data_IF_139932969587
#
_entry.id   IF_139932969587
#
_cell.length_a   1.000
_cell.length_b   1.000
_cell.length_c   1.000
_cell.angle_alpha   90.00
_cell.angle_beta   90.00
_cell.angle_gamma   90.00
#
_symmetry.space_group_name_H-M   'P 1'
#
loop_
_entity.id
_entity.type
_entity.pdbx_description
1 polymer ?
#
# COMPACT_ATOMS: atom_id res chain seq x y z
N UNK A 1 8.49 13.91 -2.82
CA UNK A 1 7.77 13.96 -4.57
C UNK A 1 7.41 12.76 -4.66
N UNK A 2 5.81 12.89 -5.33
CA UNK A 2 5.26 11.14 -6.03
C UNK A 2 6.48 10.38 -6.65
N UNK A 3 7.27 11.22 -7.85
CA UNK A 3 7.69 10.89 -8.91
C UNK A 3 9.36 9.91 -8.16
N UNK A 4 10.10 10.72 -6.99
CA UNK A 4 11.21 10.44 -6.11
C UNK A 4 10.58 8.47 -5.73
N UNK A 5 9.54 8.77 -4.89
CA UNK A 5 8.90 8.10 -3.99
C UNK A 5 8.61 6.76 -4.72
N UNK A 6 8.22 7.27 -6.16
CA UNK A 6 8.20 5.68 -7.64
C UNK A 6 9.32 5.02 -7.75
N UNK A 7 10.12 6.02 -7.84
CA UNK A 7 11.33 5.07 -8.23
C UNK A 7 12.28 4.44 -7.13
N UNK A 8 12.47 4.51 -5.74
CA UNK A 8 12.70 4.16 -4.69
C UNK A 8 11.80 2.91 -4.31
N UNK A 9 10.60 2.82 -4.63
CA UNK A 9 9.78 1.76 -4.76
C UNK A 9 9.69 0.56 -5.54
N UNK A 10 10.01 1.51 -6.55
CA UNK A 10 10.09 0.43 -7.98
C UNK A 10 11.28 -0.75 -8.14
N UNK A 11 12.67 0.12 -7.27
CA UNK A 11 14.28 -0.59 -7.00
C UNK A 11 14.09 -1.25 -6.43
N UNK A 12 13.16 -1.07 -5.16
CA UNK A 12 13.26 -2.36 -3.90
C UNK A 12 12.23 -3.38 -4.41
N UNK A 13 11.19 -3.45 -5.58
CA UNK A 13 10.91 -4.44 -6.21
C UNK A 13 9.09 -4.40 -5.38
N UNK A 14 8.65 -3.73 -4.90
CA UNK A 14 7.22 -3.49 -4.39
C UNK A 14 6.48 -3.66 -5.68
N UNK A 15 5.17 -4.25 -5.62
CA UNK A 15 4.25 -4.24 -7.16
C UNK A 15 3.68 -2.92 -6.99
N UNK A 16 3.73 -2.09 -7.97
CA UNK A 16 2.79 -0.64 -7.95
C UNK A 16 2.36 -0.98 -9.43
N UNK A 17 1.29 -0.13 -9.28
CA UNK A 17 0.41 0.82 -10.52
C UNK A 17 2.26 0.85 -11.48
N UNK A 18 1.96 0.97 -12.98
CA UNK A 18 3.00 1.48 -14.02
C UNK A 18 2.91 2.62 -14.13
N UNK A 19 3.75 3.64 -13.88
CA UNK A 19 4.15 4.86 -14.14
C UNK A 19 3.99 5.12 -16.09
N UNK A 20 2.69 5.94 -16.23
CA UNK A 20 2.67 6.03 -17.57
C UNK A 20 3.32 7.02 -18.13
N UNK A 21 2.95 8.36 -17.43
CA UNK A 21 3.47 9.83 -18.10
C UNK A 21 3.91 10.69 -16.85
N UNK A 22 4.60 11.82 -17.32
CA UNK A 22 5.20 12.25 -16.73
C UNK A 22 4.87 13.96 -17.15
N UNK A 23 4.33 14.73 -16.32
CA UNK A 23 4.06 16.42 -16.94
C UNK A 23 5.31 17.42 -15.16
N UNK A 24 5.96 17.51 -15.58
CA UNK A 24 6.81 18.23 -14.91
C UNK A 24 6.42 19.61 -14.56
N UNK A 25 5.59 20.06 -15.86
CA UNK A 25 5.63 21.43 -15.49
C UNK A 25 4.48 21.95 -14.91
N UNK A 26 3.45 20.74 -14.50
CA UNK A 26 2.38 21.10 -13.80
C UNK A 26 2.35 19.87 -12.83
N UNK A 27 3.41 18.92 -12.34
CA UNK A 27 3.55 18.11 -10.95
C UNK A 27 2.95 17.37 -11.27
N UNK A 28 2.60 16.73 -12.34
CA UNK A 28 1.21 15.80 -12.65
C UNK A 28 2.20 14.36 -13.05
N UNK A 29 1.44 13.15 -12.50
CA UNK A 29 1.84 11.92 -12.82
C UNK A 29 0.68 11.18 -13.10
N UNK A 30 0.85 10.58 -14.41
CA UNK A 30 -0.40 9.77 -15.31
C UNK A 30 -0.02 7.99 -14.56
N UNK A 31 -0.95 7.43 -13.80
CA UNK A 31 -0.23 6.07 -13.41
C UNK A 31 -2.19 5.26 -14.31
N UNK A 32 -0.78 3.82 -13.90
CA UNK A 32 -1.74 2.58 -14.64
C UNK A 32 -2.96 2.82 -13.36
N UNK A 33 -4.42 2.47 -13.48
CA UNK A 33 -5.34 2.38 -12.85
C UNK A 33 -5.30 0.64 -12.60
N UNK A 34 -5.45 0.01 -11.45
CA UNK A 34 -5.26 -1.07 -10.65
C UNK A 34 -6.78 -1.50 -10.67
N UNK A 35 -7.37 -1.84 -11.47
CA UNK A 35 -9.35 -2.36 -10.92
C UNK A 35 -9.71 -3.43 -9.72
N UNK A 36 -9.76 -3.27 -8.86
CA UNK A 36 -10.77 -4.30 -8.32
C UNK A 36 -10.83 -3.83 -6.79
N UNK A 37 -11.79 -4.38 -6.07
CA UNK A 37 -11.67 -3.49 -4.51
C UNK A 37 -10.51 -3.30 -3.79
N UNK A 38 -10.48 -2.67 -3.34
CA UNK A 38 -8.74 -2.48 -1.99
C UNK A 38 -9.28 -3.61 -0.99
N UNK A 39 -7.76 -4.04 -0.49
CA UNK A 39 -7.57 -4.82 0.99
C UNK A 39 -9.15 -4.61 2.16
N UNK A 40 -8.97 -3.16 2.38
CA UNK A 40 -10.04 -2.60 3.08
C UNK A 40 -11.85 -3.20 2.85
N UNK A 41 -11.95 -2.59 1.31
CA UNK A 41 -13.11 -3.43 1.18
C UNK A 41 -13.40 -5.12 1.35
N UNK A 42 -12.32 -5.79 1.32
CA UNK A 42 -12.55 -7.26 1.32
C UNK A 42 -12.52 -7.57 2.68
N UNK A 43 -11.58 -6.71 3.91
CA UNK A 43 -11.89 -7.43 4.63
C UNK A 43 -13.45 -6.36 5.61
N UNK A 44 -14.19 -5.92 4.82
CA UNK A 44 -15.28 -5.30 5.62
C UNK A 44 -16.28 -6.40 5.24
N UNK A 45 -15.98 -6.87 4.41
CA UNK A 45 -17.10 -7.81 3.05
C UNK A 45 -16.96 -8.97 3.76
N UNK A 46 -16.11 -9.56 4.38
CA UNK A 46 -15.27 -10.97 4.58
C UNK A 46 -14.65 -11.22 4.15
N UNK A 47 -14.14 -10.98 2.84
CA UNK A 47 -13.45 -11.92 1.82
C UNK A 47 -12.00 -11.16 1.90
N UNK A 48 -11.39 -10.99 2.56
CA UNK A 48 -9.74 -11.17 3.45
C UNK A 48 -9.24 -12.55 2.97
N UNK A 49 -8.30 -12.71 2.20
CA UNK A 49 -7.07 -13.93 1.59
C UNK A 49 -6.13 -13.83 2.81
N UNK A 50 -5.39 -14.81 3.22
CA UNK A 50 -4.11 -14.69 3.55
C UNK A 50 -3.27 -14.41 2.81
N UNK A 51 -3.29 -14.86 1.59
CA UNK A 51 -2.29 -14.37 0.56
C UNK A 51 -2.07 -12.88 0.30
N UNK A 52 -2.81 -12.07 0.84
CA UNK A 52 -2.89 -10.39 0.73
C UNK A 52 -1.93 -10.41 1.73
N UNK A 53 -2.02 -10.89 3.57
CA UNK A 53 -1.49 -10.18 3.92
C UNK A 53 -0.07 -10.89 4.28
N UNK A 54 0.39 -11.91 3.32
CA UNK A 54 1.79 -12.85 3.12
C UNK A 54 2.13 -11.89 2.34
N UNK A 55 1.66 -11.10 1.42
CA UNK A 55 2.31 -10.20 0.37
C UNK A 55 2.33 -8.84 0.94
N UNK A 56 1.96 -8.53 2.08
CA UNK A 56 2.12 -7.09 2.18
C UNK A 56 3.53 -7.07 3.57
N UNK A 57 4.04 -8.63 4.42
CA UNK A 57 4.95 -9.41 5.12
C UNK A 57 6.17 -8.87 4.16
N UNK A 58 5.55 -9.79 2.93
CA UNK A 58 6.79 -9.66 1.71
C UNK A 58 7.24 -8.10 1.31
N UNK A 59 6.98 -7.61 0.99
CA UNK A 59 7.14 -5.99 0.89
C UNK A 59 7.65 -5.16 2.34
N UNK A 60 7.57 -5.90 3.81
CA UNK A 60 8.32 -5.25 4.64
C UNK A 60 10.14 -6.09 4.74
N UNK A 61 9.58 -7.16 4.11
CA UNK A 61 11.20 -7.74 4.09
C UNK A 61 11.83 -6.96 2.94
N UNK A 62 11.23 -6.31 2.21
CA UNK A 62 12.27 -5.34 1.25
C UNK A 62 12.50 -4.30 1.76
N UNK A 63 11.51 -3.42 2.30
CA UNK A 63 11.33 -2.17 2.80
C UNK A 63 12.23 -1.96 4.01
N UNK A 64 12.18 -2.93 5.10
CA UNK A 64 12.81 -2.47 5.84
C UNK A 64 14.24 -2.38 5.95
N UNK A 65 15.13 -3.38 5.44
CA UNK A 65 16.50 -3.64 5.61
C UNK A 65 17.30 -2.03 4.35
N UNK A 66 16.17 -1.12 3.04
CA UNK A 66 16.15 -0.61 2.13
C UNK A 66 15.80 0.53 3.30
N UNK A 67 15.31 0.49 4.51
CA UNK A 67 15.11 1.80 5.13
C UNK A 67 14.21 2.70 4.70
N UNK A 68 13.12 1.92 4.82
CA UNK A 68 11.75 2.57 4.38
C UNK A 68 10.51 1.80 5.19
N UNK A 69 9.48 2.87 4.96
CA UNK A 69 8.06 2.53 5.63
C UNK A 69 7.35 3.17 4.60
N UNK A 70 6.16 2.37 4.01
CA UNK A 70 4.94 2.73 2.97
C UNK A 70 3.80 2.74 3.89
N UNK A 71 2.70 3.81 3.63
CA UNK A 71 1.30 3.99 3.83
C UNK A 71 0.55 2.50 4.26
N UNK A 72 0.81 1.71 5.17
CA UNK A 72 0.17 0.22 5.24
C UNK A 72 -1.51 0.59 5.74
N UNK A 73 -2.37 1.58 5.28
CA UNK A 73 -3.47 1.30 5.34
C UNK A 73 -4.23 0.68 4.04
N UNK A 74 -4.74 -0.63 4.46
CA UNK A 74 -5.50 -1.10 3.30
C UNK A 74 -6.31 -1.02 2.62
N UNK A 75 -6.38 0.81 2.63
CA UNK A 75 -7.37 1.28 1.48
C UNK A 75 -6.07 1.47 0.71
N UNK A 76 -5.17 1.41 0.47
CA UNK A 76 -3.76 1.99 -0.65
C UNK A 76 -3.33 0.58 -1.03
N UNK A 77 -3.86 -0.95 -0.97
CA UNK A 77 -3.65 -2.00 -1.69
C UNK A 77 -4.67 -2.35 -2.45
N UNK A 78 -4.37 -3.18 -3.68
CA UNK A 78 -5.61 -4.05 -4.42
C UNK A 78 -4.84 -5.03 -5.02
N UNK A 79 -5.61 -6.05 -4.64
CA UNK A 79 -4.98 -7.38 -4.89
C UNK A 79 -5.52 -7.44 -6.65
N UNK A 80 -4.92 -7.81 -7.48
CA UNK A 80 -5.85 -8.14 -8.64
C UNK A 80 -4.57 -9.48 -9.71
N UNK A 81 -5.50 -10.08 -9.98
CA UNK A 81 -4.19 -11.60 -10.77
C UNK A 81 -3.53 -12.11 -9.67
N UNK A 82 -3.81 -12.05 -8.62
CA UNK A 82 -3.00 -12.82 -7.59
C UNK A 82 -1.60 -11.93 -7.03
N UNK A 83 -2.00 -10.49 -7.32
CA UNK A 83 -0.31 -9.86 -7.00
C UNK A 83 -1.83 -8.53 -6.21
N UNK A 84 -0.95 -8.52 -4.98
CA UNK A 84 -1.12 -7.39 -3.79
C UNK A 84 -0.39 -6.27 -4.63
N UNK A 85 -0.97 -5.23 -5.42
CA UNK A 85 -0.74 -3.86 -5.44
C UNK A 85 -0.67 -2.57 -4.55
N UNK A 86 0.47 -1.95 -4.07
CA UNK A 86 0.24 -0.94 -3.54
C UNK A 86 0.00 0.20 -4.31
N UNK A 87 -0.50 0.93 -4.43
CA UNK A 87 -1.04 1.94 -5.26
C UNK A 87 -1.06 3.32 -5.07
N UNK A 88 -0.58 3.48 -3.61
CA UNK A 88 0.04 4.81 -3.79
C UNK A 88 1.65 4.82 -3.86
N UNK A 89 2.35 6.11 -4.53
CA UNK A 89 3.68 6.38 -4.46
C UNK A 89 4.07 6.88 -3.24
N UNK A 90 3.73 6.49 -2.21
CA UNK A 90 4.38 6.88 -1.53
C UNK A 90 5.19 6.18 -0.24
N UNK A 91 6.18 6.69 -0.23
CA UNK A 91 7.41 5.98 1.53
C UNK A 91 7.66 6.75 1.73
N UNK A 92 8.54 6.75 3.35
CA UNK A 92 8.99 7.66 4.22
C UNK A 92 10.31 6.87 5.14
N UNK A 93 10.52 7.56 5.79
CA UNK A 93 12.30 7.31 6.47
C UNK A 93 11.47 5.99 7.36
N UNK A 94 12.20 4.60 7.52
CA UNK A 94 11.67 3.77 8.30
C UNK A 94 11.50 3.90 9.54
N UNK A 95 10.78 4.04 10.80
CA UNK A 95 10.56 4.20 11.79
C UNK A 95 10.18 3.12 12.63
N UNK A 96 10.13 2.16 13.49
CA UNK A 96 9.60 1.34 14.18
C UNK A 96 7.96 1.73 14.99
N UNK A 97 8.10 2.70 15.18
CA UNK A 97 6.15 3.10 15.27
C UNK A 97 5.59 3.06 14.16
N UNK A 98 5.67 3.33 12.87
CA UNK A 98 4.96 3.00 12.04
C UNK A 98 4.71 2.04 10.98
N UNK A 99 5.33 1.52 11.44
CA UNK A 99 5.87 -0.18 11.10
C UNK A 99 4.51 -1.11 10.94
N UNK A 100 4.97 -2.52 10.17
CA UNK A 100 3.64 -3.18 9.96
C UNK A 100 3.35 -3.71 11.22
N UNK A 101 4.10 -4.34 11.81
CA UNK A 101 4.03 -5.34 12.99
C UNK A 101 3.36 -4.39 14.19
N UNK A 102 4.23 -2.75 14.09
CA UNK A 102 3.39 -2.24 15.51
C UNK A 102 2.23 -1.19 15.23
N UNK A 103 2.04 -0.70 13.80
CA UNK A 103 0.95 0.08 13.70
C UNK A 103 0.06 -0.78 12.38
N UNK A 104 0.54 -0.84 11.37
CA UNK A 104 -0.26 -1.41 10.50
C UNK A 104 -0.88 -2.23 10.48
N UNK A 105 -1.07 -3.74 10.99
CA UNK A 105 -1.45 -4.78 11.23
C UNK A 105 -2.53 -4.50 12.08
N UNK A 106 -3.20 -3.72 12.31
CA UNK A 106 -4.28 -3.60 13.38
C UNK A 106 -5.30 -3.03 12.40
N UNK A 107 -5.15 -2.73 11.23
CA UNK A 107 -5.88 -2.43 9.92
C UNK A 107 -5.83 -3.07 9.49
N UNK A 108 -5.56 -4.89 9.21
CA UNK A 108 -5.60 -5.86 8.53
C UNK A 108 -6.26 -6.75 8.50
N UNK A 109 -7.36 -6.86 9.76
CA UNK A 109 -8.61 -7.43 9.71
C UNK A 109 -10.25 -6.67 10.29
N UNK A 110 -11.21 -7.39 10.95
CA UNK A 110 -11.85 -6.70 11.34
C UNK A 110 -12.06 -6.34 12.22
N UNK A 111 -11.10 -5.03 12.38
CA UNK A 111 -11.09 -4.48 14.09
C UNK A 111 -11.86 -3.26 14.07
N UNK A 112 -11.98 -2.81 15.35
CA UNK A 112 -12.51 -1.53 15.70
C UNK A 112 -12.13 -0.61 15.26
N UNK A 113 -10.31 -0.66 15.02
CA UNK A 113 -9.70 0.44 14.35
C UNK A 113 -10.00 0.61 13.05
N UNK A 114 -10.03 -0.37 12.37
CA UNK A 114 -10.31 -0.71 11.03
C UNK A 114 -11.46 0.32 10.56
N UNK A 115 -12.73 -0.50 11.46
CA UNK A 115 -14.04 -0.04 11.35
C UNK A 115 -13.98 1.84 11.36
N UNK A 116 -13.47 2.20 12.81
CA UNK A 116 -13.32 3.36 13.04
C UNK A 116 -12.69 4.27 11.56
N UNK A 117 -11.54 3.94 11.28
CA UNK A 117 -10.68 4.25 9.95
C UNK A 117 -11.75 4.40 8.43
N UNK A 118 -12.39 3.05 8.30
CA UNK A 118 -13.59 3.47 6.60
C UNK A 118 -14.15 4.36 6.96
N UNK A 119 -14.83 4.33 8.66
CA UNK A 119 -16.57 5.43 8.99
C UNK A 119 -15.86 6.30 8.40
N UNK A 120 -14.19 7.28 8.70
CA UNK A 120 -14.18 8.09 8.72
C UNK A 120 -13.37 8.56 7.21
N UNK A 121 -13.55 7.67 6.66
CA UNK A 121 -13.00 7.97 5.04
C UNK A 121 -13.71 6.64 4.60
N UNK A 122 -15.32 7.26 4.16
CA UNK A 122 -15.98 6.06 2.80
C UNK A 122 -15.29 5.91 1.53
#
# INVERSE_FOLDING_TARGET
AELRDYEILRKIGIPLPQLLAVDAPHERILKEYIDGPTVAALIKTGRMEPAWLEQVQAMCALLYPAGWNIDYYPTNFVPQNGTLYYIDYECNPYQPEWDFEHWGVQYWSKTDALLAYAAAHP
#
